data_IF_071059193715
#
_entry.id   IF_071059193715
#
_cell.length_a   1.000
_cell.length_b   1.000
_cell.length_c   1.000
_cell.angle_alpha   90.00
_cell.angle_beta   90.00
_cell.angle_gamma   90.00
#
_symmetry.space_group_name_H-M   'P 1'
#
loop_
_entity.id
_entity.type
_entity.pdbx_description
1 polymer ?
#
# COMPACT_ATOMS: atom_id res chain seq x y z
N UNK A 1 6.27 13.98 4.41
CA UNK A 1 7.00 12.97 3.83
C UNK A 1 6.21 11.91 3.24
N UNK A 2 6.50 11.65 2.03
CA UNK A 2 5.80 10.29 1.51
C UNK A 2 6.43 9.12 2.21
N UNK A 3 5.14 8.08 2.09
CA UNK A 3 5.27 7.00 2.52
C UNK A 3 4.49 6.07 1.80
N UNK A 4 5.17 5.47 1.05
CA UNK A 4 4.66 3.56 0.34
C UNK A 4 4.08 2.94 1.69
N UNK A 5 2.43 2.50 1.67
CA UNK A 5 2.02 1.70 2.51
C UNK A 5 2.36 0.21 2.07
N UNK A 6 3.03 -0.52 0.49
CA UNK A 6 3.05 -1.41 0.18
C UNK A 6 4.57 -1.81 0.74
N UNK A 7 5.45 -0.79 0.83
CA UNK A 7 7.01 -0.90 1.35
C UNK A 7 6.91 -1.10 2.97
N UNK A 8 5.87 -0.12 3.67
CA UNK A 8 6.42 0.13 4.79
C UNK A 8 4.21 0.07 5.43
N UNK A 9 3.98 -1.05 5.66
CA UNK A 9 2.98 -1.61 5.73
C UNK A 9 2.56 -1.05 7.47
N UNK A 10 3.86 -1.10 8.15
CA UNK A 10 4.03 -1.01 9.46
C UNK A 10 3.78 0.38 9.92
N UNK A 11 4.33 1.56 9.43
CA UNK A 11 3.98 3.05 9.06
C UNK A 11 2.28 3.10 8.92
N UNK A 12 1.60 2.68 7.73
CA UNK A 12 0.51 2.82 7.22
C UNK A 12 -0.51 2.52 8.71
N UNK A 13 -0.04 1.27 9.03
CA UNK A 13 -0.68 1.16 10.39
C UNK A 13 -0.86 1.37 11.37
N UNK A 14 -0.03 2.25 11.88
CA UNK A 14 0.15 2.92 12.95
C UNK A 14 -0.77 4.07 12.60
N UNK A 15 -0.69 5.02 11.40
CA UNK A 15 -1.48 5.96 11.20
C UNK A 15 -2.48 6.16 11.20
N UNK A 16 -2.90 5.24 10.64
CA UNK A 16 -4.58 4.74 9.82
C UNK A 16 -4.97 4.51 11.68
N UNK A 17 -4.84 3.74 12.03
CA UNK A 17 -5.17 3.34 13.53
C UNK A 17 -5.61 4.68 14.38
N UNK A 18 -4.38 5.92 14.26
CA UNK A 18 -4.58 7.06 14.44
C UNK A 18 -5.73 8.03 14.16
N UNK A 19 -5.63 7.98 12.76
CA UNK A 19 -6.89 8.29 11.87
C UNK A 19 -8.55 8.21 12.37
N UNK A 20 -8.36 6.70 12.42
CA UNK A 20 -9.88 6.14 12.96
C UNK A 20 -9.90 6.34 14.73
N UNK A 21 -9.39 6.90 15.20
CA UNK A 21 -9.41 7.29 16.62
C UNK A 21 -9.77 8.64 16.57
N UNK A 22 -9.54 9.63 15.38
CA UNK A 22 -9.15 10.61 15.39
C UNK A 22 -10.95 11.04 14.90
N UNK A 23 -11.14 9.92 14.05
CA UNK A 23 -12.04 10.33 12.77
C UNK A 23 -13.46 9.84 12.99
N UNK A 24 -13.76 8.47 13.52
CA UNK A 24 -14.12 6.91 13.38
C UNK A 24 -14.29 6.33 12.07
N UNK A 25 -13.21 6.91 11.62
CA UNK A 25 -12.93 6.16 9.98
C UNK A 25 -11.92 6.28 9.22
N UNK A 26 -11.18 5.54 8.72
CA UNK A 26 -9.85 5.48 7.87
C UNK A 26 -10.15 4.90 6.41
N UNK A 27 -9.25 4.95 5.67
CA UNK A 27 -8.90 5.08 4.18
C UNK A 27 -7.60 5.92 3.64
N UNK A 28 -7.59 5.61 2.29
CA UNK A 28 -6.16 6.36 1.29
C UNK A 28 -7.12 7.05 0.75
N UNK A 29 -6.51 8.63 0.07
CA UNK A 29 -5.05 8.87 0.41
C UNK A 29 -5.08 9.13 2.18
N UNK A 30 -4.14 8.84 2.74
CA UNK A 30 -3.96 9.20 4.13
C UNK A 30 -3.16 10.14 4.39
N UNK A 31 -3.41 11.30 5.09
CA UNK A 31 -2.73 12.40 5.20
C UNK A 31 -2.68 12.57 6.94
N UNK A 32 -1.81 12.55 7.82
CA UNK A 32 -1.50 12.99 8.89
C UNK A 32 -0.51 14.11 9.43
N UNK A 33 -0.53 14.73 10.32
CA UNK A 33 0.50 15.62 10.72
C UNK A 33 0.52 15.39 12.20
N UNK A 34 2.54 14.95 12.50
CA UNK A 34 3.31 14.21 13.71
C UNK A 34 3.93 15.58 14.13
N UNK A 35 3.97 15.11 15.78
CA UNK A 35 5.24 15.34 16.04
C UNK A 35 6.82 15.41 15.66
N UNK A 36 8.07 15.91 15.87
CA UNK A 36 9.12 15.91 15.22
C UNK A 36 9.64 14.25 15.91
N UNK A 37 8.89 13.29 17.10
CA UNK A 37 9.39 12.31 17.44
C UNK A 37 7.95 11.14 16.96
N UNK A 38 7.30 11.60 15.90
CA UNK A 38 6.26 10.81 15.55
C UNK A 38 4.98 10.77 15.77
N UNK A 39 5.00 11.28 16.74
CA UNK A 39 3.39 10.68 17.56
C UNK A 39 2.44 11.58 16.58
N UNK A 40 1.07 10.92 16.14
CA UNK A 40 0.56 11.90 15.32
C UNK A 40 -0.52 12.95 16.54
N UNK A 41 -0.79 14.07 16.11
CA UNK A 41 -1.82 15.10 16.38
C UNK A 41 -3.21 15.48 15.66
N UNK A 42 -3.00 14.92 14.15
CA UNK A 42 -3.81 15.39 13.43
C UNK A 42 -4.13 14.30 12.18
N UNK A 43 -5.31 13.75 11.22
CA UNK A 43 -4.84 13.64 10.44
C UNK A 43 -6.30 13.07 9.85
N UNK A 44 -6.42 12.81 8.32
CA UNK A 44 -7.73 12.21 7.58
C UNK A 44 -6.93 11.41 6.31
N UNK A 45 -8.73 12.10 5.28
CA UNK A 45 -8.65 10.77 4.24
C UNK A 45 -7.92 12.41 2.96
N UNK A 46 -8.98 12.09 2.16
CA UNK A 46 -9.15 13.06 0.91
C UNK A 46 -9.37 14.39 1.66
N UNK A 47 -8.59 15.59 1.03
CA UNK A 47 -9.13 17.11 1.63
C UNK A 47 -8.84 17.95 -0.03
N UNK A 48 -9.91 18.36 -0.67
CA UNK A 48 -9.58 19.45 -1.30
C UNK A 48 -8.87 20.13 -0.70
N UNK A 49 -8.29 21.39 -1.85
CA UNK A 49 -7.16 22.78 -1.86
C UNK A 49 -7.58 23.24 -0.38
N UNK A 50 -9.08 23.73 -0.18
CA UNK A 50 -9.32 24.96 0.60
C UNK A 50 -8.88 24.29 1.65
N UNK A 51 -9.87 23.28 1.86
CA UNK A 51 -9.95 22.84 3.19
C UNK A 51 -8.74 22.19 3.99
N UNK A 52 -7.66 21.49 2.88
CA UNK A 52 -6.36 21.21 3.26
C UNK A 52 -5.47 22.53 3.75
N UNK A 53 -5.72 23.61 2.97
CA UNK A 53 -5.05 24.32 3.75
C UNK A 53 -5.49 25.45 5.11
N UNK A 54 -6.72 25.56 5.09
CA UNK A 54 -7.43 25.64 6.27
C UNK A 54 -7.09 25.14 7.60
N UNK A 55 -6.52 23.65 7.14
CA UNK A 55 -6.17 22.19 8.57
C UNK A 55 -5.21 22.60 8.59
N UNK A 56 -4.49 22.94 7.36
CA UNK A 56 -2.44 23.69 7.93
C UNK A 56 -2.45 24.83 9.05
N UNK A 57 -3.17 25.38 8.70
CA UNK A 57 -3.05 27.01 9.47
C UNK A 57 -3.82 26.74 10.99
N UNK A 58 -4.66 26.30 11.06
CA UNK A 58 -5.29 25.71 11.98
C UNK A 58 -3.95 24.99 13.11
N UNK A 59 -4.02 23.80 12.05
CA UNK A 59 -2.77 23.32 13.26
C UNK A 59 -1.62 23.93 13.73
N UNK A 60 -0.94 24.55 12.63
CA UNK A 60 0.45 25.03 13.01
C UNK A 60 -0.14 26.68 14.26
N UNK A 61 -1.35 27.00 13.89
CA UNK A 61 -1.47 28.17 15.15
C UNK A 61 -2.08 27.44 16.35
N UNK A 62 -2.70 26.26 16.46
CA UNK A 62 -3.13 25.60 17.53
C UNK A 62 -1.42 25.30 18.42
N UNK A 63 -0.74 24.74 17.62
CA UNK A 63 0.76 24.17 17.94
C UNK A 63 1.66 25.31 18.48
N UNK A 64 1.82 26.50 17.93
CA UNK A 64 2.13 27.45 18.66
C UNK A 64 2.21 28.12 19.30
N UNK A 65 0.32 28.05 20.05
CA UNK A 65 -0.08 28.78 20.79
C UNK A 65 -0.44 27.62 22.33
N UNK A 66 -0.80 26.51 21.84
CA UNK A 66 -0.75 25.42 22.95
C UNK A 66 0.21 24.19 22.85
N UNK A 67 1.35 24.41 22.90
CA UNK A 67 2.34 23.37 22.50
C UNK A 67 2.28 22.16 23.71
N UNK A 68 1.98 22.62 25.12
CA UNK A 68 1.67 21.58 26.24
C UNK A 68 0.51 20.99 25.65
N UNK A 69 -0.76 21.19 25.67
CA UNK A 69 -1.80 20.63 25.13
C UNK A 69 -1.54 19.32 23.87
N UNK A 70 -0.64 20.04 23.05
CA UNK A 70 -0.24 19.41 22.05
C UNK A 70 0.30 18.37 21.90
N UNK A 71 1.59 18.07 23.06
CA UNK A 71 2.47 17.31 23.51
C UNK A 71 1.39 16.41 24.35
N UNK A 72 0.48 16.64 24.90
CA UNK A 72 -0.60 15.73 25.78
C UNK A 72 -1.23 15.14 25.27
N UNK A 73 -1.82 15.63 24.17
CA UNK A 73 -3.01 15.18 23.21
C UNK A 73 -1.92 14.29 22.10
N UNK A 74 -1.23 14.21 21.71
CA UNK A 74 -0.19 13.45 21.39
C UNK A 74 0.45 12.32 21.90
N UNK A 75 0.39 12.23 23.06
CA UNK A 75 0.42 11.28 24.29
C UNK A 75 -0.72 10.41 24.46
N UNK A 76 -1.90 11.19 24.30
CA UNK A 76 -2.96 10.45 25.12
C UNK A 76 -3.68 9.69 23.51
N UNK A 77 -3.23 10.09 22.60
CA UNK A 77 -3.58 9.66 21.00
C UNK A 77 -2.34 8.13 20.98
N UNK A 78 -1.09 8.62 21.15
CA UNK A 78 -0.54 7.25 21.15
C UNK A 78 -0.56 6.24 22.13
N UNK A 79 -1.21 6.48 23.68
CA UNK A 79 -1.81 5.19 24.25
C UNK A 79 -3.14 4.96 23.96
N UNK A 80 -3.66 5.06 23.07
CA UNK A 80 -4.85 4.87 22.34
C UNK A 80 -4.60 3.80 21.16
N UNK A 81 -3.17 4.14 21.10
CA UNK A 81 -3.18 3.20 19.33
C UNK A 81 -2.35 2.42 19.57
N UNK A 82 -1.68 2.10 20.92
CA UNK A 82 -1.13 0.91 21.42
C UNK A 82 -2.19 -0.02 22.31
N UNK A 83 -3.49 0.80 22.40
CA UNK A 83 -4.09 -0.02 23.37
C UNK A 83 -5.04 -0.64 22.09
N UNK A 84 -5.13 0.04 20.89
CA UNK A 84 -5.90 -0.49 20.08
C UNK A 84 -5.37 -1.72 19.32
N UNK A 85 -3.98 -1.90 19.39
CA UNK A 85 -2.74 -3.09 19.02
C UNK A 85 -2.26 -3.84 19.78
N UNK A 86 -3.43 -4.33 20.63
CA UNK A 86 -3.41 -4.92 21.88
C UNK A 86 -3.79 -6.08 21.48
N UNK A 87 -4.14 -6.59 20.14
CA UNK A 87 -4.67 -7.32 19.93
C UNK A 87 -3.08 -8.43 19.47
N UNK A 88 -3.59 -9.21 20.57
CA UNK A 88 -2.43 -9.90 20.38
C UNK A 88 -1.25 -10.62 19.78
N UNK A 89 -0.30 -10.63 19.30
CA UNK A 89 0.57 -10.70 18.61
C UNK A 89 0.78 -12.07 19.29
N UNK A 90 0.40 -13.20 18.50
CA UNK A 90 0.52 -14.58 18.58
C UNK A 90 1.83 -15.14 18.69
N UNK A 91 2.91 -15.47 19.57
CA UNK A 91 4.16 -15.65 19.08
C UNK A 91 4.02 -16.13 17.48
N UNK A 92 5.06 -15.62 17.03
CA UNK A 92 5.39 -15.34 15.87
C UNK A 92 6.12 -17.11 15.45
N UNK A 93 4.88 -18.08 15.25
CA UNK A 93 5.42 -19.24 14.77
C UNK A 93 6.43 -18.69 13.93
N UNK A 94 7.98 -19.74 14.31
CA UNK A 94 8.83 -19.39 13.33
C UNK A 94 9.02 -20.28 12.25
N UNK A 95 8.31 -20.73 12.00
CA UNK A 95 8.05 -21.76 10.95
C UNK A 95 6.72 -21.46 9.89
N UNK A 96 6.56 -21.23 8.79
CA UNK A 96 5.82 -20.60 8.05
C UNK A 96 5.45 -22.32 7.25
N UNK A 97 4.43 -22.97 7.86
CA UNK A 97 3.78 -24.20 7.15
C UNK A 97 4.03 -24.34 5.74
N UNK A 98 4.63 -24.74 4.79
CA UNK A 98 4.21 -24.77 3.70
C UNK A 98 3.06 -25.41 3.08
N UNK A 99 2.04 -26.05 3.91
CA UNK A 99 0.76 -26.28 3.49
C UNK A 99 0.33 -25.09 3.60
N UNK A 100 -0.25 -23.95 4.48
CA UNK A 100 -0.23 -22.47 4.15
C UNK A 100 -0.08 -22.05 2.98
N UNK A 101 1.63 -21.77 2.90
CA UNK A 101 1.89 -21.00 1.64
C UNK A 101 1.05 -22.17 0.14
N UNK A 102 1.27 -23.45 -0.07
CA UNK A 102 0.59 -23.87 -1.03
C UNK A 102 -0.96 -23.42 -0.88
N UNK A 103 -1.89 -23.24 0.20
CA UNK A 103 -2.94 -22.76 0.34
C UNK A 103 -3.53 -21.54 -0.59
N UNK A 104 -2.39 -20.66 -0.06
CA UNK A 104 -2.21 -19.05 -0.39
C UNK A 104 -2.20 -19.14 -1.84
N UNK A 105 -1.02 -19.71 -2.31
CA UNK A 105 -0.86 -19.84 -3.84
C UNK A 105 -2.00 -20.61 -4.59
N UNK A 106 -3.05 -21.78 -4.44
CA UNK A 106 -4.01 -21.99 -5.53
C UNK A 106 -5.16 -20.70 -5.19
N UNK A 107 -5.10 -19.86 -4.42
CA UNK A 107 -5.81 -18.73 -4.14
C UNK A 107 -5.99 -17.77 -5.17
N UNK A 108 -4.83 -17.57 -4.91
CA UNK A 108 -3.53 -16.77 -6.28
C UNK A 108 -4.13 -16.95 -7.82
N UNK A 109 -3.58 -18.24 -7.92
CA UNK A 109 -4.06 -19.00 -9.25
C UNK A 109 -5.30 -18.53 -9.45
N UNK A 110 -6.39 -19.10 -8.70
CA UNK A 110 -7.72 -18.85 -9.20
C UNK A 110 -8.14 -16.98 -9.73
N UNK A 111 -7.55 -16.49 -9.59
CA UNK A 111 -7.49 -14.86 -9.64
C UNK A 111 -6.84 -14.43 -11.25
N UNK A 112 -5.58 -15.29 -11.49
CA UNK A 112 -4.70 -15.14 -12.28
C UNK A 112 -5.38 -15.12 -14.17
N UNK A 113 -5.00 -14.00 -14.63
CA UNK A 113 -5.66 -14.02 -16.17
C UNK A 113 -5.04 -14.39 -17.14
N UNK A 114 -5.38 -15.83 -17.29
CA UNK A 114 -4.43 -16.80 -18.40
C UNK A 114 -4.12 -15.69 -19.71
N UNK A 115 -4.86 -15.23 -20.14
CA UNK A 115 -5.35 -14.60 -22.00
C UNK A 115 -4.04 -13.33 -21.30
N UNK A 116 -4.33 -12.29 -20.43
CA UNK A 116 -3.86 -10.94 -20.97
C UNK A 116 -2.94 -10.78 -19.80
N UNK A 117 -2.24 -11.48 -18.28
CA UNK A 117 -1.45 -12.16 -17.81
C UNK A 117 -2.12 -11.17 -16.66
N UNK A 118 -1.42 -10.76 -15.50
CA UNK A 118 -2.20 -9.99 -14.43
C UNK A 118 -3.40 -11.24 -13.36
N UNK A 119 -3.77 -10.19 -12.77
CA UNK A 119 -5.42 -10.53 -12.14
C UNK A 119 -6.29 -10.55 -13.58
N UNK A 120 -7.86 -10.84 -13.18
CA UNK A 120 -8.81 -10.79 -13.80
C UNK A 120 -8.98 -9.40 -13.67
N UNK A 121 -10.11 -8.85 -14.34
CA UNK A 121 -10.69 -7.68 -14.45
C UNK A 121 -9.74 -6.07 -14.36
N UNK A 122 -10.26 -5.20 -14.63
CA UNK A 122 -10.02 -3.64 -14.56
C UNK A 122 -10.37 -2.85 -13.22
N UNK A 123 -9.55 -2.08 -12.82
CA UNK A 123 -7.93 -1.65 -13.29
C UNK A 123 -6.95 -2.52 -12.95
N UNK A 124 -6.03 -2.96 -13.90
CA UNK A 124 -4.82 -3.90 -13.76
C UNK A 124 -3.26 -3.11 -12.85
N UNK A 125 -2.92 -3.36 -11.83
CA UNK A 125 -2.14 -2.69 -11.18
C UNK A 125 -0.89 -4.09 -11.79
N UNK A 126 0.21 -3.19 -11.51
CA UNK A 126 1.54 -3.57 -11.69
C UNK A 126 1.64 -4.96 -10.67
N UNK A 127 2.41 -4.10 -9.38
CA UNK A 127 2.32 -4.84 -7.79
C UNK A 127 3.53 -5.75 -8.39
N UNK A 128 4.82 -5.45 -8.91
CA UNK A 128 5.77 -6.18 -8.90
C UNK A 128 6.36 -6.75 -7.70
N UNK A 129 5.93 -6.88 -6.58
CA UNK A 129 6.42 -7.18 -5.49
C UNK A 129 5.66 -8.86 -5.52
N UNK A 130 4.48 -9.11 -5.63
CA UNK A 130 3.33 -10.11 -5.83
C UNK A 130 4.63 -11.03 -7.02
N UNK A 131 4.47 -10.69 -8.18
CA UNK A 131 4.94 -11.16 -9.52
C UNK A 131 6.79 -11.36 -8.63
N UNK A 132 7.15 -11.09 -8.06
CA UNK A 132 8.84 -11.45 -7.67
C UNK A 132 8.42 -12.40 -6.49
N UNK A 133 7.38 -12.07 -5.63
CA UNK A 133 6.91 -13.26 -5.04
C UNK A 133 6.84 -14.63 -5.64
N UNK A 134 6.07 -14.43 -5.92
CA UNK A 134 5.13 -15.97 -7.36
C UNK A 134 6.12 -16.25 -8.00
N UNK A 135 7.17 -15.63 -8.17
CA UNK A 135 8.26 -16.60 -8.89
C UNK A 135 8.95 -16.84 -8.59
N UNK A 136 9.84 -16.59 -6.95
CA UNK A 136 10.48 -17.29 -6.03
C UNK A 136 9.84 -18.39 -5.62
N UNK A 137 8.68 -18.52 -5.45
CA UNK A 137 7.47 -19.61 -4.88
C UNK A 137 7.13 -20.67 -6.11
N UNK A 138 7.27 -20.55 -7.07
CA UNK A 138 6.87 -20.87 -8.22
C UNK A 138 8.08 -22.05 -8.40
N UNK A 139 9.42 -21.31 -8.56
CA UNK A 139 10.56 -21.80 -8.11
C UNK A 139 10.92 -23.01 -7.41
N UNK A 140 10.71 -22.70 -6.04
CA UNK A 140 11.06 -22.93 -4.72
C UNK A 140 10.41 -24.52 -4.68
N UNK A 141 8.58 -24.52 -5.35
CA UNK A 141 7.58 -25.22 -5.27
C UNK A 141 7.46 -26.43 -6.75
N UNK A 142 8.46 -25.68 -8.08
CA UNK A 142 8.62 -26.15 -8.99
C UNK A 142 7.01 -26.27 -9.52
N UNK A 143 6.49 -25.32 -9.15
CA UNK A 143 4.96 -25.10 -9.92
C UNK A 143 4.78 -24.26 -11.14
N UNK A 144 4.95 -24.98 -12.38
CA UNK A 144 5.24 -24.53 -13.42
C UNK A 144 3.68 -23.28 -13.84
N UNK A 145 2.72 -23.76 -13.41
CA UNK A 145 1.57 -22.84 -13.59
C UNK A 145 2.08 -21.48 -13.17
N UNK A 146 2.70 -21.31 -12.09
CA UNK A 146 2.62 -20.03 -11.46
C UNK A 146 4.37 -19.20 -12.49
N UNK A 147 4.91 -19.79 -12.61
CA UNK A 147 6.20 -19.42 -13.43
C UNK A 147 5.70 -18.80 -14.90
N UNK A 148 5.02 -19.59 -15.38
CA UNK A 148 4.20 -19.61 -16.48
C UNK A 148 3.01 -18.22 -16.80
N UNK A 149 2.85 -18.15 -15.38
CA UNK A 149 1.50 -16.76 -15.40
C UNK A 149 2.49 -15.81 -15.01
N UNK A 150 3.76 -15.54 -14.37
CA UNK A 150 4.51 -14.41 -14.07
C UNK A 150 4.92 -14.04 -15.20
N UNK A 151 5.35 -14.88 -16.36
CA UNK A 151 5.91 -14.91 -17.90
C UNK A 151 5.21 -13.96 -18.75
N UNK A 152 4.25 -14.60 -18.83
CA UNK A 152 3.00 -13.91 -19.10
C UNK A 152 2.36 -12.96 -18.80
N UNK A 153 2.45 -12.20 -17.92
CA UNK A 153 2.11 -11.10 -17.04
C UNK A 153 3.17 -10.24 -17.36
N UNK A 154 4.57 -10.25 -17.09
CA UNK A 154 5.91 -9.24 -17.66
C UNK A 154 5.67 -9.09 -18.93
N UNK A 155 5.55 -9.97 -19.81
CA UNK A 155 5.59 -9.87 -21.14
C UNK A 155 4.17 -9.19 -21.78
N UNK A 156 2.89 -9.08 -21.29
CA UNK A 156 2.05 -8.41 -21.47
C UNK A 156 1.87 -6.59 -21.04
N UNK A 157 2.72 -6.89 -19.64
CA UNK A 157 3.35 -5.37 -19.28
C UNK A 157 4.36 -5.00 -20.32
N UNK A 158 5.04 -5.71 -20.48
CA UNK A 158 6.24 -5.09 -21.31
C UNK A 158 5.44 -3.99 -22.82
N UNK A 159 5.23 -5.59 -23.27
CA UNK A 159 4.73 -5.39 -24.84
C UNK A 159 2.92 -4.44 -24.93
N UNK A 160 2.71 -4.09 -23.95
CA UNK A 160 1.39 -3.42 -23.30
C UNK A 160 1.61 -2.14 -23.63
N UNK A 161 0.64 -1.23 -23.20
CA UNK A 161 0.49 0.52 -23.45
C UNK A 161 0.80 0.89 -22.10
N UNK A 162 0.83 0.14 -20.88
CA UNK A 162 1.58 0.67 -20.05
C UNK A 162 3.24 0.70 -19.63
N UNK A 163 3.77 0.05 -20.62
CA UNK A 163 5.40 0.64 -20.88
C UNK A 163 5.52 1.71 -21.86
N UNK A 164 5.84 2.67 -21.55
CA UNK A 164 6.40 3.92 -22.05
C UNK A 164 7.62 3.45 -23.15
N UNK A 165 7.34 3.29 -24.22
CA UNK A 165 8.19 2.58 -25.48
C UNK A 165 9.33 3.86 -26.09
N UNK A 166 8.74 5.58 -25.54
CA UNK A 166 9.99 6.19 -25.98
C UNK A 166 10.52 6.55 -24.58
N UNK A 167 9.45 7.27 -23.61
CA UNK A 167 10.51 7.64 -22.00
C UNK A 167 11.30 6.87 -21.49
N UNK A 168 10.83 5.36 -21.57
CA UNK A 168 11.18 4.29 -20.76
C UNK A 168 9.79 4.49 -19.42
N UNK A 169 10.05 3.32 -18.26
CA UNK A 169 9.29 3.01 -17.08
C UNK A 169 7.72 2.74 -17.74
N UNK A 170 7.03 2.44 -16.39
CA UNK A 170 5.70 2.01 -16.61
C UNK A 170 5.19 2.78 -15.72
N UNK A 171 3.62 2.67 -16.85
CA UNK A 171 2.77 3.75 -15.70
C UNK A 171 2.11 2.63 -14.46
N UNK A 172 1.11 3.42 -13.51
CA UNK A 172 1.23 2.58 -12.24
C UNK A 172 0.32 1.30 -12.65
N UNK A 173 -1.15 1.85 -13.63
CA UNK A 173 -1.73 0.90 -13.79
C UNK A 173 -2.61 0.75 -15.65
N UNK A 174 -3.13 -0.35 -15.71
CA UNK A 174 -4.14 -0.24 -16.56
C UNK A 174 -5.29 -0.14 -16.70
N UNK A 175 -6.04 1.08 -16.77
CA UNK A 175 -7.44 1.38 -16.90
C UNK A 175 -8.35 0.04 -17.43
N UNK A 176 -7.93 -0.98 -18.55
CA UNK A 176 -8.30 -2.11 -19.04
C UNK A 176 -7.55 -3.01 -18.78
N UNK A 177 -8.38 -4.20 -19.45
CA UNK A 177 -7.91 -5.55 -18.99
C UNK A 177 -6.71 -6.43 -19.98
N UNK A 178 -6.46 -5.70 -20.57
CA UNK A 178 -5.23 -6.05 -21.79
C UNK A 178 -4.00 -5.29 -21.60
N UNK A 179 -3.61 -4.11 -20.90
CA UNK A 179 -2.49 -3.58 -20.30
C UNK A 179 -2.65 -2.89 -21.56
N UNK A 180 -3.42 -2.26 -21.78
CA UNK A 180 -3.74 -0.93 -23.19
C UNK A 180 -3.37 -0.05 -23.15
N UNK A 181 -4.88 0.68 -21.97
CA UNK A 181 -4.66 2.00 -21.47
C UNK A 181 -4.09 2.49 -20.42
N UNK A 182 -2.96 3.31 -20.23
CA UNK A 182 -2.47 3.48 -18.98
C UNK A 182 -3.23 4.52 -18.48
N UNK A 183 -2.81 4.55 -16.74
CA UNK A 183 -3.14 5.45 -16.09
C UNK A 183 -1.59 6.28 -15.87
N UNK A 184 -1.73 7.27 -16.72
CA UNK A 184 0.30 7.73 -16.57
C UNK A 184 0.57 8.77 -15.75
N UNK A 185 0.80 8.43 -14.90
CA UNK A 185 1.53 8.49 -13.40
C UNK A 185 2.18 7.02 -13.54
N UNK A 186 3.56 7.42 -13.07
CA UNK A 186 4.62 6.24 -12.96
C UNK A 186 5.33 6.59 -11.51
N UNK A 187 5.20 5.89 -10.79
CA UNK A 187 5.51 5.87 -9.45
C UNK A 187 7.25 4.73 -9.52
N UNK A 188 8.02 6.08 -8.38
CA UNK A 188 9.56 5.13 -8.69
C UNK A 188 9.55 4.04 -8.34
N UNK A 189 8.59 3.59 -7.17
CA UNK A 189 8.77 2.18 -6.28
C UNK A 189 8.37 1.08 -7.04
N UNK A 190 7.56 1.35 -8.44
CA UNK A 190 7.33 0.29 -9.60
C UNK A 190 8.20 0.19 -10.60
N UNK A 191 9.00 1.20 -10.73
CA UNK A 191 10.14 0.83 -11.76
C UNK A 191 11.67 0.60 -10.90
N UNK A 192 11.77 0.76 -10.03
CA UNK A 192 13.14 0.76 -9.24
C UNK A 192 13.60 -0.73 -9.27
#
# INVERSE_FOLDING_TARGET
IKVDREERPDVDHIYMSAVQLLTGRGGWPLNCIALPDGRPIWGGTYFPKEDWMEALEGVAHFYRENLSKTVEYASKLHEGIVQNQLIAISPVQTKADPLVLKALLSKWESQFDTQNGGTKGAPKFMLPNNWQFLLRAGHQFKNKTIIDQVKLTLQKMAFGGIYDHIGGGFARYSTDESWKVPHFEKMLYDNA
#
